data_IF_217595137946
#
_entry.id   IF_217595137946
#
_cell.length_a   1.000
_cell.length_b   1.000
_cell.length_c   1.000
_cell.angle_alpha   90.00
_cell.angle_beta   90.00
_cell.angle_gamma   90.00
#
_symmetry.space_group_name_H-M   'P 1'
#
loop_
_entity.id
_entity.type
_entity.pdbx_description
1 polymer ?
#
# COMPACT_ATOMS: atom_id res chain seq x y z
N UNK A 1 -54.15 3.91 -14.69
CA UNK A 1 -52.84 5.20 -14.14
C UNK A 1 -51.80 4.86 -13.55
N UNK A 2 -50.66 4.02 -14.61
CA UNK A 2 -49.27 3.50 -13.50
C UNK A 2 -48.24 5.16 -13.08
N UNK A 3 -48.37 5.29 -11.98
CA UNK A 3 -47.20 6.00 -11.54
C UNK A 3 -45.88 5.40 -11.47
N UNK A 4 -45.05 5.67 -12.73
CA UNK A 4 -43.78 5.01 -12.14
C UNK A 4 -42.80 6.03 -11.63
N UNK A 5 -42.24 5.91 -10.56
CA UNK A 5 -41.14 6.10 -9.84
C UNK A 5 -40.15 6.47 -10.48
N UNK A 6 -40.14 7.54 -10.99
CA UNK A 6 -39.28 8.56 -11.36
C UNK A 6 -37.87 8.42 -10.22
N UNK A 7 -36.70 8.15 -10.95
CA UNK A 7 -35.23 8.07 -10.09
C UNK A 7 -34.98 8.72 -8.83
N UNK A 8 -34.86 8.19 -7.82
CA UNK A 8 -34.49 9.26 -6.71
C UNK A 8 -32.86 9.59 -7.11
N UNK A 9 -32.73 10.70 -7.36
CA UNK A 9 -31.53 11.33 -7.21
C UNK A 9 -30.52 11.13 -6.11
N UNK A 10 -29.49 10.13 -6.45
CA UNK A 10 -28.61 10.07 -4.97
C UNK A 10 -27.94 11.65 -4.54
N UNK A 11 -28.78 12.85 -3.45
CA UNK A 11 -28.46 13.44 -3.31
C UNK A 11 -26.66 13.64 -2.94
N UNK A 12 -25.76 13.90 -3.44
CA UNK A 12 -24.35 13.83 -2.83
C UNK A 12 -24.05 14.99 -1.80
N UNK A 13 -24.91 14.88 -0.49
CA UNK A 13 -24.40 15.73 0.39
C UNK A 13 -22.81 15.99 0.37
N UNK A 14 -22.57 17.49 -0.30
CA UNK A 14 -21.41 18.30 0.15
C UNK A 14 -21.25 18.69 1.44
N UNK A 15 -19.81 18.07 2.36
CA UNK A 15 -20.02 18.59 3.67
C UNK A 15 -19.35 19.50 3.79
N UNK A 16 -20.17 21.00 4.45
CA UNK A 16 -19.50 22.21 4.24
C UNK A 16 -18.26 22.15 5.01
N UNK A 17 -17.11 23.00 4.35
CA UNK A 17 -15.85 23.16 4.71
C UNK A 17 -15.75 24.19 4.58
N UNK A 18 -15.76 25.19 5.97
CA UNK A 18 -15.66 26.76 5.75
C UNK A 18 -13.96 27.14 5.66
N UNK A 19 -13.53 27.93 4.72
CA UNK A 19 -12.41 28.27 4.22
C UNK A 19 -11.57 29.08 5.65
N UNK A 20 -12.28 29.73 6.04
CA UNK A 20 -11.73 30.38 7.66
C UNK A 20 -13.14 29.61 8.76
N UNK A 21 -11.75 29.34 9.55
CA UNK A 21 -12.91 28.71 11.43
C UNK A 21 -12.24 30.02 12.21
N UNK A 22 -13.56 30.73 12.63
CA UNK A 22 -13.39 31.50 13.71
C UNK A 22 -13.50 31.09 15.09
N UNK A 23 -12.54 32.19 15.85
CA UNK A 23 -12.04 31.26 16.99
C UNK A 23 -13.64 31.39 18.10
N UNK A 24 -14.17 30.66 18.68
CA UNK A 24 -15.17 30.69 19.71
C UNK A 24 -15.00 32.32 20.15
N UNK A 25 -14.05 32.81 20.69
CA UNK A 25 -13.68 34.60 21.39
C UNK A 25 -14.52 35.13 19.94
N UNK A 26 -14.78 34.87 19.03
CA UNK A 26 -15.70 36.02 17.85
C UNK A 26 -17.33 36.06 18.21
N UNK A 27 -17.71 34.71 18.41
CA UNK A 27 -18.88 34.02 18.98
C UNK A 27 -19.22 34.67 20.39
N UNK A 28 -18.14 33.99 21.32
CA UNK A 28 -18.80 35.23 22.41
C UNK A 28 -18.59 36.28 23.13
N UNK A 29 -17.78 37.48 22.15
CA UNK A 29 -18.10 38.35 22.02
C UNK A 29 -19.54 38.89 21.25
N UNK A 30 -20.23 38.42 20.60
CA UNK A 30 -21.57 38.74 20.28
C UNK A 30 -22.30 38.21 21.04
N UNK A 31 -22.16 37.29 21.76
CA UNK A 31 -23.06 36.70 22.64
C UNK A 31 -22.84 37.62 23.80
N UNK A 32 -21.82 38.04 24.81
CA UNK A 32 -22.02 38.43 25.83
C UNK A 32 -22.30 40.06 25.21
N UNK A 33 -22.28 40.76 24.07
CA UNK A 33 -22.96 41.79 23.55
C UNK A 33 -24.12 41.86 23.45
N UNK A 34 -24.77 40.96 22.86
CA UNK A 34 -26.42 40.42 23.09
C UNK A 34 -27.19 40.53 23.96
N UNK A 35 -26.54 39.62 25.57
CA UNK A 35 -26.98 40.12 26.66
C UNK A 35 -26.04 41.00 27.61
N UNK A 36 -25.99 42.42 26.93
CA UNK A 36 -25.45 43.94 27.68
C UNK A 36 -24.30 43.54 28.65
N UNK A 37 -23.28 42.79 28.13
CA UNK A 37 -22.48 42.40 28.92
C UNK A 37 -21.16 43.00 28.70
N UNK A 38 -20.14 43.27 29.08
CA UNK A 38 -18.69 43.87 28.59
C UNK A 38 -17.53 42.37 28.98
N UNK A 39 -17.24 42.44 28.30
CA UNK A 39 -15.98 40.76 28.86
C UNK A 39 -15.19 41.40 30.39
N UNK A 40 -15.46 42.75 30.82
CA UNK A 40 -14.69 42.59 32.27
C UNK A 40 -16.27 42.23 33.22
N UNK A 41 -17.23 42.44 32.78
CA UNK A 41 -18.26 42.04 33.58
C UNK A 41 -18.37 40.34 33.61
N UNK A 42 -17.67 39.80 32.54
CA UNK A 42 -17.81 38.18 32.22
C UNK A 42 -16.42 37.56 32.71
N UNK A 43 -15.72 38.29 33.09
CA UNK A 43 -14.27 37.99 33.91
C UNK A 43 -15.18 37.72 34.97
N UNK A 44 -15.48 39.06 36.03
CA UNK A 44 -16.22 39.12 36.81
C UNK A 44 -17.08 37.80 37.60
N UNK A 45 -18.30 37.55 36.61
CA UNK A 45 -19.09 36.85 37.02
C UNK A 45 -18.66 35.16 36.71
N UNK A 46 -17.12 35.09 35.39
CA UNK A 46 -17.06 33.62 35.38
C UNK A 46 -15.73 33.39 36.76
N UNK A 47 -15.26 34.63 37.74
CA UNK A 47 -14.37 34.23 38.45
C UNK A 47 -12.98 34.30 37.31
N UNK A 48 -12.84 34.29 36.23
CA UNK A 48 -11.83 34.30 35.68
C UNK A 48 -11.13 35.60 35.27
N UNK A 49 -9.70 35.97 34.81
CA UNK A 49 -8.98 37.16 34.80
C UNK A 49 -9.58 37.52 33.36
N UNK A 50 -9.88 38.76 33.42
CA UNK A 50 -9.55 39.82 32.63
C UNK A 50 -8.81 39.26 31.33
N UNK A 51 -7.47 39.18 31.46
CA UNK A 51 -6.37 38.51 30.11
C UNK A 51 -7.17 37.70 29.66
N UNK A 52 -7.26 36.54 30.81
CA UNK A 52 -7.47 34.99 29.91
C UNK A 52 -8.87 34.85 29.27
N UNK A 53 -9.60 35.86 29.58
CA UNK A 53 -11.02 36.13 28.76
C UNK A 53 -10.61 36.85 27.42
N UNK A 54 -9.43 38.23 27.53
CA UNK A 54 -9.34 38.76 25.57
C UNK A 54 -8.56 37.03 25.40
N UNK A 55 -7.53 36.84 26.05
CA UNK A 55 -6.83 35.51 25.19
C UNK A 55 -7.52 34.36 24.63
N UNK A 56 -8.82 34.49 25.20
CA UNK A 56 -9.90 33.49 24.59
C UNK A 56 -10.61 33.91 23.49
N UNK A 57 -10.83 35.23 23.68
CA UNK A 57 -11.54 36.12 22.67
C UNK A 57 -10.61 36.28 20.92
N UNK A 58 -9.57 36.12 21.75
CA UNK A 58 -8.39 36.35 20.48
C UNK A 58 -8.19 34.76 19.52
N UNK A 59 -8.51 34.04 20.38
CA UNK A 59 -7.65 32.93 19.99
C UNK A 59 -6.77 32.25 20.31
N UNK A 60 -5.99 32.82 21.32
CA UNK A 60 -4.43 32.84 21.68
C UNK A 60 -4.60 31.59 22.99
N UNK A 61 -5.52 31.81 24.18
CA UNK A 61 -5.32 30.54 25.16
C UNK A 61 -6.61 29.71 24.54
N UNK A 62 -6.67 28.84 24.75
CA UNK A 62 -7.93 27.68 24.51
C UNK A 62 -9.06 27.91 25.37
N UNK A 63 -10.32 27.47 25.29
CA UNK A 63 -11.51 27.54 25.75
C UNK A 63 -11.55 26.22 26.10
N UNK A 64 -11.27 25.85 27.41
CA UNK A 64 -11.27 24.84 28.70
C UNK A 64 -12.76 24.29 28.84
N UNK A 65 -12.86 22.67 29.02
CA UNK A 65 -14.07 21.85 29.06
C UNK A 65 -14.54 23.06 30.62
N UNK A 66 -13.87 23.26 31.76
CA UNK A 66 -14.36 23.66 32.88
C UNK A 66 -14.55 25.21 32.74
N UNK A 67 -13.46 26.10 31.57
CA UNK A 67 -14.28 27.51 31.04
C UNK A 67 -15.76 27.30 30.44
N UNK A 68 -16.29 26.29 29.48
CA UNK A 68 -17.13 26.24 28.54
C UNK A 68 -18.56 26.45 29.55
N UNK A 69 -18.32 25.21 30.94
CA UNK A 69 -19.30 25.28 31.98
C UNK A 69 -19.63 26.76 32.81
N UNK A 70 -18.65 27.16 32.99
CA UNK A 70 -18.55 28.76 33.42
C UNK A 70 -19.25 29.58 32.72
N UNK A 71 -19.05 29.67 30.98
CA UNK A 71 -19.83 30.31 30.06
C UNK A 71 -20.96 30.25 30.27
N UNK A 72 -21.47 28.98 30.12
CA UNK A 72 -23.01 28.34 30.27
C UNK A 72 -23.87 28.98 31.71
N UNK A 73 -23.43 29.27 32.95
CA UNK A 73 -23.83 29.49 33.66
C UNK A 73 -24.13 31.49 33.36
N UNK A 74 -23.31 31.96 32.82
CA UNK A 74 -23.32 33.34 32.53
C UNK A 74 -24.25 33.91 31.18
N UNK A 75 -24.01 33.19 30.10
CA UNK A 75 -24.55 33.08 28.88
C UNK A 75 -25.66 32.61 28.74
N UNK A 76 -26.30 31.45 29.52
CA UNK A 76 -27.10 30.57 29.03
C UNK A 76 -27.22 29.43 27.82
N UNK A 77 -25.80 29.91 27.39
CA UNK A 77 -25.55 28.79 26.12
C UNK A 77 -24.78 27.63 26.46
N UNK A 78 -25.32 26.23 26.47
CA UNK A 78 -24.68 25.43 26.92
C UNK A 78 -23.45 24.64 26.89
N UNK A 79 -22.35 24.62 27.68
CA UNK A 79 -20.66 24.34 27.80
C UNK A 79 -20.44 23.41 26.19
N UNK A 80 -21.76 22.46 25.49
CA UNK A 80 -21.15 21.20 24.53
C UNK A 80 -20.77 22.23 23.88
N UNK A 81 -22.17 23.64 23.15
CA UNK A 81 -21.90 24.26 21.89
C UNK A 81 -20.14 25.32 22.09
N UNK A 82 -19.75 25.64 23.36
CA UNK A 82 -18.26 25.90 23.51
C UNK A 82 -17.30 25.41 22.93
N UNK A 83 -17.62 24.08 23.52
CA UNK A 83 -16.46 23.08 23.15
C UNK A 83 -16.53 22.77 21.95
N UNK A 84 -17.64 22.64 20.92
CA UNK A 84 -17.82 22.14 19.42
C UNK A 84 -17.06 23.63 19.32
N UNK A 85 -17.17 24.49 18.88
CA UNK A 85 -16.70 25.55 18.47
C UNK A 85 -15.22 25.64 18.86
N UNK A 86 -14.71 25.86 19.74
CA UNK A 86 -13.36 25.38 20.02
C UNK A 86 -12.64 24.08 19.82
N UNK A 87 -13.32 23.07 19.52
CA UNK A 87 -12.68 21.87 18.79
C UNK A 87 -12.63 22.00 17.35
N UNK A 88 -13.41 23.09 16.79
CA UNK A 88 -13.53 22.99 15.11
C UNK A 88 -12.06 23.86 14.67
N UNK A 89 -12.12 25.07 15.81
CA UNK A 89 -11.19 26.16 15.30
C UNK A 89 -9.75 25.12 15.64
N UNK A 90 -9.88 24.60 17.05
CA UNK A 90 -8.19 24.11 16.84
C UNK A 90 -8.00 22.65 15.78
N UNK A 91 -8.99 22.39 15.47
CA UNK A 91 -8.88 21.28 14.43
C UNK A 91 -8.08 21.82 13.18
N UNK A 92 -8.73 22.92 13.03
CA UNK A 92 -8.08 24.08 11.98
C UNK A 92 -7.16 24.72 12.05
N UNK A 93 -6.64 25.10 12.96
CA UNK A 93 -5.33 25.53 13.41
C UNK A 93 -3.93 24.56 13.07
N UNK A 94 -4.70 23.48 13.54
CA UNK A 94 -4.08 22.24 13.59
C UNK A 94 -3.32 22.02 12.49
N UNK A 95 -4.40 21.78 11.70
CA UNK A 95 -4.23 21.48 10.26
C UNK A 95 -3.45 22.52 9.43
N UNK A 96 -4.00 23.85 9.62
CA UNK A 96 -3.05 24.98 8.89
C UNK A 96 -1.63 24.95 9.29
N UNK A 97 -1.48 24.46 10.39
CA UNK A 97 0.14 24.49 10.96
C UNK A 97 0.89 22.99 10.45
N UNK A 98 0.01 22.42 10.02
CA UNK A 98 0.75 21.07 9.54
C UNK A 98 0.60 20.74 7.68
N UNK A 99 -0.05 22.09 7.39
CA UNK A 99 -0.35 22.07 5.62
C UNK A 99 1.24 22.01 5.21
N UNK A 100 1.44 21.03 3.96
CA UNK A 100 1.97 20.72 3.70
C UNK A 100 2.61 22.21 2.37
N UNK A 101 4.01 22.45 2.01
CA UNK A 101 4.47 23.68 1.34
C UNK A 101 3.53 23.50 0.08
N UNK A 102 3.12 23.98 -0.73
CA UNK A 102 2.35 23.47 -1.76
C UNK A 102 3.55 23.01 -3.16
N UNK A 103 4.70 23.58 -3.26
CA UNK A 103 5.58 23.40 -4.07
C UNK A 103 5.85 22.03 -3.87
N UNK A 104 5.95 21.97 -2.62
CA UNK A 104 6.87 20.41 -2.07
C UNK A 104 5.87 19.57 -2.37
N UNK A 105 4.78 19.63 -1.61
CA UNK A 105 3.56 18.88 -2.10
C UNK A 105 3.10 18.45 -3.74
N UNK A 106 2.91 19.41 -4.32
CA UNK A 106 2.86 19.32 -6.20
C UNK A 106 3.47 18.20 -6.25
N UNK A 107 5.04 18.59 -6.09
CA UNK A 107 6.37 17.80 -6.39
C UNK A 107 6.11 16.30 -6.11
N UNK A 108 6.26 16.08 -5.00
CA UNK A 108 5.50 14.89 -4.75
C UNK A 108 4.40 13.98 -5.26
N UNK A 109 3.19 14.93 -5.00
CA UNK A 109 2.47 13.99 -6.12
C UNK A 109 2.53 13.77 -7.44
N UNK A 110 3.38 14.08 -8.40
CA UNK A 110 4.01 13.74 -9.57
C UNK A 110 4.88 12.72 -9.55
N UNK A 111 5.27 12.36 -8.54
CA UNK A 111 5.96 10.46 -8.52
C UNK A 111 4.90 9.67 -8.59
N UNK A 112 3.78 10.16 -8.15
CA UNK A 112 2.78 8.44 -8.13
C UNK A 112 1.92 8.92 -9.73
N UNK A 113 1.88 7.28 -9.67
CA UNK A 113 0.94 7.06 -10.80
C UNK A 113 -0.66 7.27 -10.24
N UNK A 114 -1.09 8.49 -10.20
CA UNK A 114 -2.52 8.90 -9.56
C UNK A 114 -3.59 8.82 -10.44
N UNK A 115 -3.54 8.34 -11.96
CA UNK A 115 -4.79 7.64 -12.22
C UNK A 115 -5.23 6.46 -11.89
N UNK A 116 -4.18 5.62 -11.95
CA UNK A 116 -4.25 4.31 -11.59
C UNK A 116 -4.28 4.09 -9.93
N UNK A 117 -4.38 4.69 -9.05
CA UNK A 117 -4.35 4.51 -7.36
C UNK A 117 -6.01 5.28 -7.46
N UNK A 118 -6.43 6.12 -8.29
CA UNK A 118 -7.76 6.15 -8.88
C UNK A 118 -8.47 5.10 -9.44
N UNK A 119 -8.46 4.51 -10.07
CA UNK A 119 -8.92 3.49 -10.98
C UNK A 119 -9.25 2.39 -9.94
N UNK A 120 -7.86 2.13 -8.85
CA UNK A 120 -8.26 1.08 -7.67
C UNK A 120 -9.14 1.77 -6.44
N UNK A 121 -9.55 3.00 -6.73
CA UNK A 121 -10.56 3.00 -5.48
C UNK A 121 -10.10 3.33 -4.11
N UNK A 122 -8.25 3.83 -4.68
CA UNK A 122 -7.31 3.87 -3.53
C UNK A 122 -7.56 5.59 -3.06
N UNK A 123 -7.41 6.62 -3.87
CA UNK A 123 -7.97 8.12 -3.87
C UNK A 123 -9.14 8.56 -4.78
N UNK A 124 -9.59 8.82 -4.67
CA UNK A 124 -10.57 10.06 -5.14
C UNK A 124 -10.53 11.64 -5.80
N UNK A 125 -9.27 12.17 -5.19
CA UNK A 125 -9.29 13.18 -5.61
C UNK A 125 -8.23 13.58 -6.59
N UNK A 126 -8.35 15.13 -7.14
CA UNK A 126 -7.62 15.05 -8.23
C UNK A 126 -6.76 16.27 -8.38
N UNK A 127 -5.96 16.87 -9.05
CA UNK A 127 -4.84 17.41 -9.05
C UNK A 127 -5.53 18.94 -8.92
N UNK A 128 -6.68 19.12 -9.21
CA UNK A 128 -7.89 20.07 -8.88
C UNK A 128 -7.77 20.94 -7.04
N UNK A 129 -7.76 19.66 -6.55
CA UNK A 129 -7.75 20.10 -5.00
C UNK A 129 -6.51 19.19 -4.44
N UNK A 130 -5.53 19.66 -4.71
CA UNK A 130 -3.89 18.79 -4.48
C UNK A 130 -3.67 18.91 -2.34
N UNK A 131 -4.42 19.48 -1.72
CA UNK A 131 -4.72 19.43 -0.56
C UNK A 131 -5.18 17.81 -0.09
N UNK A 132 -6.33 17.84 -0.90
CA UNK A 132 -7.32 16.77 -0.66
C UNK A 132 -6.44 15.44 -1.25
N UNK A 133 -5.50 15.48 -2.24
CA UNK A 133 -4.94 14.30 -3.07
C UNK A 133 -3.55 14.17 -2.43
N UNK A 134 -3.05 15.36 -1.14
CA UNK A 134 -2.10 14.97 0.25
C UNK A 134 -2.58 14.54 1.07
N UNK A 135 -3.77 14.25 1.27
CA UNK A 135 -4.10 13.98 2.80
C UNK A 135 -4.79 12.69 2.44
N UNK A 136 -5.64 12.32 1.37
CA UNK A 136 -5.75 10.72 1.18
C UNK A 136 -4.63 10.22 0.61
N UNK A 137 -3.33 10.41 0.03
CA UNK A 137 -2.31 9.52 0.14
C UNK A 137 -1.69 9.60 1.43
N UNK A 138 -1.31 10.18 2.08
CA UNK A 138 -1.02 9.82 3.37
C UNK A 138 -1.82 9.47 4.40
N UNK A 139 -3.08 9.34 4.25
CA UNK A 139 -3.85 8.67 4.69
C UNK A 139 -3.61 6.62 3.91
N UNK A 140 -3.26 6.65 2.75
CA UNK A 140 -3.19 5.14 2.37
C UNK A 140 -1.78 5.02 2.70
N UNK A 141 -0.76 5.77 2.67
CA UNK A 141 0.58 5.72 3.12
C UNK A 141 0.04 5.10 4.52
N UNK A 142 -0.69 5.63 5.64
CA UNK A 142 -0.55 5.78 6.97
C UNK A 142 0.55 6.86 7.26
N UNK A 143 1.09 7.75 6.88
CA UNK A 143 2.28 8.54 7.33
C UNK A 143 1.28 9.80 7.58
N UNK A 144 2.18 10.67 8.85
CA UNK A 144 1.37 11.78 8.63
C UNK A 144 1.73 12.83 8.19
N UNK A 145 2.92 12.93 7.39
CA UNK A 145 3.55 14.05 6.58
C UNK A 145 4.38 13.53 5.31
N UNK A 146 4.75 13.86 4.60
CA UNK A 146 5.53 14.16 3.34
C UNK A 146 6.69 13.67 3.90
N UNK A 147 7.44 14.28 4.77
CA UNK A 147 8.92 14.09 5.78
C UNK A 147 8.93 12.52 6.28
N UNK A 148 7.80 12.23 6.65
CA UNK A 148 7.66 11.29 6.94
C UNK A 148 8.18 9.49 6.18
N UNK A 149 7.04 10.34 5.08
CA UNK A 149 7.33 9.01 4.05
C UNK A 149 8.25 9.06 3.23
N UNK A 150 9.15 10.10 3.12
CA UNK A 150 10.02 10.41 3.03
C UNK A 150 10.94 9.32 4.01
N UNK A 151 11.03 9.43 5.05
CA UNK A 151 11.53 9.19 5.85
C UNK A 151 11.66 7.17 5.90
N UNK A 152 10.45 6.77 5.32
CA UNK A 152 9.45 5.57 5.77
C UNK A 152 10.10 4.85 4.28
N UNK A 153 9.87 5.41 3.11
CA UNK A 153 10.00 5.22 1.59
C UNK A 153 10.54 5.35 1.02
N UNK A 154 11.41 6.32 0.84
CA UNK A 154 12.51 7.53 0.25
C UNK A 154 14.16 6.99 0.85
N UNK A 155 14.31 6.32 2.09
CA UNK A 155 15.72 6.15 2.47
C UNK A 155 15.99 4.40 2.85
N UNK A 156 16.64 4.32 1.89
CA UNK A 156 16.77 2.42 1.43
C UNK A 156 17.17 1.86 3.19
N UNK A 157 17.99 2.54 3.92
CA UNK A 157 18.48 2.49 5.50
C UNK A 157 16.98 1.77 6.29
N UNK A 158 16.37 2.67 6.31
CA UNK A 158 14.94 3.03 7.34
C UNK A 158 14.04 1.83 6.96
N UNK A 159 13.58 1.66 5.72
CA UNK A 159 12.71 1.23 4.73
C UNK A 159 13.21 -0.18 4.73
N UNK A 160 14.18 -0.80 5.58
CA UNK A 160 14.72 -2.28 4.78
C UNK A 160 15.20 -2.25 3.60
N UNK A 161 14.59 -2.21 2.99
CA UNK A 161 14.97 -2.62 1.43
C UNK A 161 15.86 -2.62 0.42
N UNK A 162 16.09 -3.86 0.39
CA UNK A 162 17.64 -4.21 -0.17
C UNK A 162 16.65 -3.93 -1.54
N UNK A 163 17.50 -2.70 -2.45
CA UNK A 163 17.74 -2.90 -3.87
C UNK A 163 18.27 -2.44 -4.43
N UNK A 164 19.73 -3.17 -4.69
CA UNK A 164 21.14 -2.43 -5.10
C UNK A 164 21.07 -1.43 -6.27
N UNK A 165 19.74 -1.32 -7.40
CA UNK A 165 19.97 -0.43 -8.24
C UNK A 165 18.94 0.59 -7.99
N UNK A 166 18.52 0.80 -6.50
CA UNK A 166 17.64 2.05 -5.99
C UNK A 166 17.94 3.52 -5.73
N UNK A 167 18.74 4.50 -6.25
CA UNK A 167 19.40 5.66 -5.12
C UNK A 167 18.00 5.80 -4.12
N UNK A 168 16.54 5.47 -4.71
CA UNK A 168 15.41 5.55 -4.08
C UNK A 168 14.46 5.13 -4.75
N UNK A 169 13.26 4.46 -3.88
CA UNK A 169 12.19 3.71 -4.39
C UNK A 169 11.10 5.02 -5.16
N UNK A 170 10.38 4.65 -6.08
CA UNK A 170 9.43 5.54 -7.07
C UNK A 170 8.17 5.62 -6.43
N UNK A 171 7.63 6.97 -6.47
CA UNK A 171 6.80 6.79 -5.77
C UNK A 171 5.61 5.63 -6.36
N UNK A 172 5.35 5.21 -7.25
CA UNK A 172 4.96 3.91 -8.28
C UNK A 172 5.34 2.71 -7.10
N UNK A 173 6.41 2.49 -7.16
CA UNK A 173 6.78 1.20 -6.73
C UNK A 173 6.53 1.46 -5.00
N UNK A 174 6.45 2.43 -4.38
CA UNK A 174 5.99 2.52 -2.70
C UNK A 174 4.28 2.34 -2.82
N UNK A 175 4.17 2.95 -3.75
CA UNK A 175 2.01 2.57 -3.66
C UNK A 175 2.27 1.59 -3.92
N UNK A 176 2.71 0.35 -4.70
CA UNK A 176 2.40 -0.99 -5.33
C UNK A 176 3.07 -1.69 -3.68
N UNK A 177 4.15 -1.32 -3.23
CA UNK A 177 4.39 -2.10 -2.03
C UNK A 177 3.62 -1.98 -0.74
N UNK A 178 2.95 -0.71 -0.49
CA UNK A 178 1.93 -0.25 0.47
C UNK A 178 0.77 -0.77 0.04
N UNK A 179 -0.12 -1.33 -1.37
CA UNK A 179 -0.95 -2.36 -1.65
C UNK A 179 -0.84 -3.78 -1.02
N UNK A 180 -0.08 -3.87 -1.19
CA UNK A 180 0.47 -5.86 -0.95
C UNK A 180 0.26 -5.68 0.95
N UNK A 181 0.89 -4.78 1.44
CA UNK A 181 0.81 -4.67 3.03
C UNK A 181 -0.29 -4.58 3.85
N UNK A 182 -1.43 -3.53 2.96
CA UNK A 182 -3.21 -3.22 3.70
C UNK A 182 -3.55 -4.46 2.83
N UNK A 183 -3.16 -5.84 1.77
CA UNK A 183 -4.21 -6.93 1.72
C UNK A 183 -3.08 -7.99 2.35
N UNK A 184 -2.01 -7.84 3.20
CA UNK A 184 -1.17 -8.83 3.86
C UNK A 184 -1.43 -8.61 5.10
N UNK A 185 -2.10 -7.53 5.61
CA UNK A 185 -2.71 -7.82 6.73
C UNK A 185 -4.16 -8.34 6.92
N UNK A 186 -4.97 -8.72 6.04
CA UNK A 186 -6.16 -9.43 5.72
C UNK A 186 -6.10 -10.42 5.70
N UNK A 187 -4.69 -11.15 4.72
CA UNK A 187 -4.71 -12.61 4.75
C UNK A 187 -4.61 -13.12 6.24
N UNK A 188 -5.16 -14.27 6.14
CA UNK A 188 -4.77 -15.07 7.11
C UNK A 188 -3.98 -16.35 6.98
N UNK A 189 -3.14 -16.42 7.89
CA UNK A 189 -2.08 -17.80 7.59
C UNK A 189 -1.64 -18.54 8.86
N UNK A 190 -1.05 -19.57 9.05
CA UNK A 190 -1.13 -20.09 10.13
C UNK A 190 0.58 -19.58 10.16
N UNK A 191 1.05 -19.63 11.99
CA UNK A 191 2.35 -19.11 12.11
C UNK A 191 3.55 -20.04 10.86
N UNK A 192 4.75 -19.25 10.79
CA UNK A 192 5.83 -19.33 10.32
C UNK A 192 6.79 -20.88 10.30
N UNK A 193 6.43 -21.63 9.62
CA UNK A 193 6.93 -22.97 9.85
C UNK A 193 8.32 -23.18 8.78
N UNK A 194 9.49 -23.00 8.70
CA UNK A 194 10.56 -23.12 8.18
C UNK A 194 10.43 -24.38 7.07
N UNK A 195 9.86 -25.70 8.34
CA UNK A 195 10.65 -26.75 7.87
C UNK A 195 9.11 -27.39 6.77
N UNK A 196 7.61 -26.83 7.33
CA UNK A 196 6.89 -27.15 6.75
C UNK A 196 7.08 -26.71 5.23
N UNK A 197 7.41 -24.84 5.11
CA UNK A 197 7.46 -24.92 4.22
C UNK A 197 8.28 -25.22 3.01
N UNK A 198 9.59 -25.66 3.38
CA UNK A 198 10.38 -26.85 2.91
C UNK A 198 10.03 -27.88 2.20
N UNK A 199 8.67 -28.50 3.26
CA UNK A 199 8.32 -29.79 2.71
C UNK A 199 6.76 -29.61 2.10
N UNK A 200 6.29 -28.26 1.98
CA UNK A 200 5.49 -28.03 0.85
C UNK A 200 6.34 -27.38 -0.59
N UNK A 201 6.92 -27.36 -1.08
CA UNK A 201 8.06 -26.99 -1.94
C UNK A 201 7.57 -28.21 -3.27
N UNK A 202 7.88 -28.93 -3.10
CA UNK A 202 7.61 -30.21 -4.37
C UNK A 202 5.87 -30.08 -4.57
N UNK A 203 4.98 -29.72 -3.48
CA UNK A 203 3.58 -29.61 -3.97
C UNK A 203 3.26 -28.66 -4.80
N UNK A 204 3.69 -27.39 -4.18
CA UNK A 204 4.24 -25.84 -5.31
C UNK A 204 4.08 -26.46 -5.81
N UNK A 205 5.49 -26.81 -6.50
CA UNK A 205 5.87 -26.91 -7.83
C UNK A 205 5.58 -28.02 -8.72
N UNK A 206 4.38 -28.91 -7.93
CA UNK A 206 3.33 -29.53 -8.56
C UNK A 206 2.18 -28.90 -9.40
N UNK A 207 1.94 -27.49 -8.64
CA UNK A 207 0.80 -26.48 -9.18
C UNK A 207 1.43 -25.81 -10.74
N UNK A 208 2.28 -26.34 -11.21
CA UNK A 208 2.70 -25.54 -12.37
C UNK A 208 2.24 -25.87 -13.70
N UNK A 209 2.03 -26.81 -14.06
CA UNK A 209 1.49 -27.61 -14.80
C UNK A 209 -0.17 -27.63 -14.61
N UNK A 210 -0.88 -26.83 -13.88
CA UNK A 210 -2.32 -26.41 -13.75
C UNK A 210 -2.12 -24.87 -14.79
N UNK A 211 -3.56 -24.94 -14.76
CA UNK A 211 -3.81 -23.29 -15.65
C UNK A 211 -3.77 -22.64 -14.38
N UNK A 212 -3.39 -21.16 -14.60
CA UNK A 212 -2.44 -20.27 -13.53
C UNK A 212 -3.78 -19.84 -12.61
N UNK A 213 -5.17 -19.82 -13.27
CA UNK A 213 -6.40 -19.32 -12.53
C UNK A 213 -6.48 -20.33 -11.37
N UNK A 214 -6.49 -21.84 -12.02
CA UNK A 214 -6.70 -22.69 -10.43
C UNK A 214 -5.60 -22.86 -9.57
N UNK A 215 -4.23 -23.03 -10.28
CA UNK A 215 -2.84 -22.77 -9.22
C UNK A 215 -2.68 -21.89 -8.33
N UNK A 216 -2.57 -20.26 -9.08
CA UNK A 216 -2.56 -19.35 -7.99
C UNK A 216 -3.15 -19.23 -6.21
N UNK A 217 -4.25 -19.47 -6.51
CA UNK A 217 -5.27 -19.82 -5.64
C UNK A 217 -4.77 -20.98 -4.95
N UNK A 218 -4.33 -22.62 -5.39
CA UNK A 218 -3.78 -23.25 -4.48
C UNK A 218 -2.23 -23.22 -3.80
N UNK A 219 -1.51 -22.51 -4.36
CA UNK A 219 -0.46 -22.25 -4.12
C UNK A 219 -0.59 -21.11 -2.80
N UNK A 220 -1.36 -20.19 -2.73
CA UNK A 220 -1.61 -19.30 -1.84
C UNK A 220 -2.24 -19.66 -0.74
N UNK A 221 -3.48 -21.24 -1.11
CA UNK A 221 -3.15 -21.79 0.20
C UNK A 221 -2.28 -22.96 0.80
N UNK A 222 -1.39 -23.40 0.05
CA UNK A 222 -0.16 -23.93 0.63
C UNK A 222 0.93 -22.76 1.26
N UNK A 223 0.75 -21.79 0.69
CA UNK A 223 2.04 -20.83 1.39
C UNK A 223 1.18 -20.00 2.87
N UNK A 224 0.13 -20.35 2.94
CA UNK A 224 -0.55 -20.22 3.86
C UNK A 224 -0.46 -20.74 5.20
N UNK A 225 -0.52 -21.84 4.79
CA UNK A 225 -0.38 -23.05 5.82
C UNK A 225 0.99 -23.27 6.11
N UNK A 226 1.89 -22.58 5.93
CA UNK A 226 3.13 -22.49 6.53
C UNK A 226 3.67 -21.43 6.89
N UNK A 227 2.36 -19.95 7.01
CA UNK A 227 2.69 -19.20 7.71
C UNK A 227 3.46 -18.27 6.43
N UNK A 228 3.00 -18.06 5.26
CA UNK A 228 3.47 -17.59 3.83
C UNK A 228 2.19 -16.85 3.62
N UNK A 229 2.06 -15.46 4.35
CA UNK A 229 0.72 -14.68 3.30
C UNK A 229 1.57 -14.56 1.62
N UNK A 230 0.63 -14.65 0.64
CA UNK A 230 0.92 -14.88 -0.41
C UNK A 230 -0.23 -13.37 -1.12
N UNK A 231 -0.16 -12.44 -1.89
CA UNK A 231 -0.54 -11.01 -2.08
C UNK A 231 -0.58 -11.01 -3.57
N UNK A 232 -1.77 -10.68 -3.92
CA UNK A 232 -1.41 -10.68 -5.57
C UNK A 232 -1.40 -9.23 -5.94
N UNK A 233 -0.68 -8.42 -6.52
CA UNK A 233 -1.40 -7.18 -6.37
C UNK A 233 -0.96 -6.82 -7.99
N UNK A 234 -1.68 -6.40 -8.98
CA UNK A 234 -2.14 -5.63 -10.16
C UNK A 234 -0.67 -4.68 -9.96
N UNK A 235 0.10 -5.19 -11.76
CA UNK A 235 0.84 -4.12 -12.14
C UNK A 235 0.94 -2.63 -11.65
N UNK A 236 1.44 -1.79 -11.09
CA UNK A 236 1.30 -0.29 -10.62
C UNK A 236 2.33 0.03 -12.09
N UNK A 237 1.66 1.00 -12.55
CA UNK A 237 2.44 1.59 -13.89
C UNK A 237 3.43 2.61 -13.44
N UNK A 238 4.99 2.05 -13.63
CA UNK A 238 6.36 2.55 -13.48
C UNK A 238 6.80 2.43 -11.94
N UNK A 239 6.17 1.04 -11.10
CA UNK A 239 6.83 0.98 -10.43
C UNK A 239 7.57 -0.64 -10.66
N UNK A 240 6.96 -0.97 -11.82
CA UNK A 240 8.25 -1.80 -12.18
C UNK A 240 8.68 -3.31 -11.60
N UNK A 241 7.56 -3.38 -10.55
CA UNK A 241 8.32 -4.75 -9.63
C UNK A 241 7.65 -5.51 -10.01
N UNK A 242 8.13 -7.26 -9.92
CA UNK A 242 7.82 -8.45 -10.06
C UNK A 242 7.42 -9.42 -8.91
N UNK A 243 8.21 -9.30 -7.89
CA UNK A 243 8.03 -9.36 -6.25
C UNK A 243 8.39 -8.76 -5.64
N UNK A 244 7.92 -8.85 -4.02
CA UNK A 244 8.96 -8.33 -3.02
C UNK A 244 8.55 -9.44 -1.74
N UNK A 245 9.64 -9.63 -1.36
CA UNK A 245 9.41 -10.20 -0.06
C UNK A 245 9.86 -10.01 1.62
N UNK A 246 8.95 -9.44 2.44
CA UNK A 246 9.11 -9.08 3.78
C UNK A 246 8.55 -9.89 5.00
N UNK A 247 8.45 -9.37 5.87
CA UNK A 247 7.97 -10.08 7.12
C UNK A 247 6.93 -8.93 8.15
N UNK A 248 5.52 -9.11 7.98
CA UNK A 248 4.96 -8.50 8.75
C UNK A 248 5.12 -8.50 9.92
N UNK A 249 5.04 -9.91 10.52
CA UNK A 249 5.38 -10.07 12.00
C UNK A 249 6.80 -11.12 12.13
N UNK A 250 7.28 -11.46 13.05
CA UNK A 250 8.06 -12.44 12.94
C UNK A 250 7.61 -13.96 13.45
N UNK A 251 6.41 -14.42 12.86
CA UNK A 251 5.55 -15.67 12.18
C UNK A 251 4.59 -15.24 11.22
N UNK A 252 4.89 -14.00 10.51
CA UNK A 252 4.23 -14.21 9.09
C UNK A 252 5.16 -13.44 8.33
N UNK A 253 5.59 -14.19 7.68
CA UNK A 253 6.20 -14.17 6.13
C UNK A 253 5.46 -13.17 5.09
N UNK A 254 5.12 -12.78 3.98
CA UNK A 254 4.64 -11.90 3.11
C UNK A 254 5.54 -11.84 1.56
N UNK A 255 4.51 -12.54 1.05
CA UNK A 255 5.42 -12.65 -0.38
C UNK A 255 3.95 -11.42 -1.13
N UNK A 256 4.73 -10.95 -1.99
CA UNK A 256 3.70 -9.80 -2.81
C UNK A 256 4.15 -10.29 -4.22
N UNK A 257 3.28 -10.46 -5.25
CA UNK A 257 3.38 -10.46 -6.52
C UNK A 257 2.60 -9.74 -7.66
N UNK A 258 3.38 -9.30 -8.52
CA UNK A 258 2.44 -8.40 -9.83
C UNK A 258 2.36 -9.52 -10.71
N UNK A 259 1.61 -9.13 -12.01
CA UNK A 259 1.11 -9.38 -13.16
C UNK A 259 2.14 -8.99 -14.38
N UNK A 260 3.86 -8.44 -13.79
CA UNK A 260 4.28 -8.00 -14.90
C UNK A 260 4.66 -8.77 -15.98
N UNK A 261 4.54 -8.14 -17.11
CA UNK A 261 4.70 -8.91 -18.03
C UNK A 261 3.78 -10.16 -18.28
N UNK A 262 3.07 -10.66 -17.94
CA UNK A 262 1.52 -11.10 -18.18
C UNK A 262 1.70 -12.07 -18.33
N UNK A 263 2.58 -12.84 -18.05
CA UNK A 263 2.86 -14.61 -18.55
C UNK A 263 2.94 -15.49 -17.34
N UNK A 264 2.56 -16.53 -17.50
CA UNK A 264 2.38 -17.81 -16.73
C UNK A 264 3.99 -17.87 -16.07
N UNK A 265 5.20 -18.57 -16.82
CA UNK A 265 6.26 -18.33 -16.54
C UNK A 265 7.57 -17.32 -15.43
N UNK A 266 6.69 -16.41 -15.32
CA UNK A 266 7.57 -14.95 -14.97
C UNK A 266 6.31 -15.08 -13.25
N UNK A 267 5.33 -15.15 -13.47
CA UNK A 267 4.38 -14.88 -12.22
C UNK A 267 5.30 -16.64 -10.85
N UNK A 268 5.39 -17.97 -11.89
CA UNK A 268 5.88 -18.82 -11.63
C UNK A 268 8.09 -18.28 -10.62
N UNK A 269 8.26 -18.02 -11.47
CA UNK A 269 9.88 -17.49 -11.11
C UNK A 269 9.60 -17.03 -9.87
N UNK A 270 9.00 -15.63 -10.13
CA UNK A 270 8.58 -14.43 -8.79
C UNK A 270 8.15 -15.24 -7.78
N UNK A 271 7.40 -16.42 -7.59
CA UNK A 271 6.92 -17.05 -6.97
C UNK A 271 8.15 -17.76 -5.66
N UNK A 272 8.64 -18.59 -7.05
CA UNK A 272 10.01 -19.31 -5.75
C UNK A 272 11.06 -18.60 -5.93
N UNK A 273 11.19 -17.66 -6.50
CA UNK A 273 12.60 -16.68 -6.21
C UNK A 273 12.09 -16.01 -4.78
N UNK A 274 10.52 -15.33 -4.38
CA UNK A 274 10.34 -14.89 -3.19
C UNK A 274 10.56 -16.01 -1.98
N UNK A 275 9.69 -17.55 -2.72
CA UNK A 275 9.93 -18.13 -1.20
C UNK A 275 11.46 -18.81 -0.89
N UNK A 276 12.37 -18.65 -1.91
CA UNK A 276 13.83 -18.14 -1.65
C UNK A 276 14.22 -17.27 -0.97
N UNK A 277 13.96 -16.43 -0.92
CA UNK A 277 14.33 -15.22 0.44
C UNK A 277 13.41 -15.47 1.68
N UNK A 278 12.32 -16.05 1.43
CA UNK A 278 11.89 -16.18 2.91
C UNK A 278 12.78 -17.34 3.60
N UNK A 279 13.15 -18.71 2.62
CA UNK A 279 14.25 -19.56 3.32
C UNK A 279 15.42 -19.38 3.39
N UNK A 280 16.41 -18.83 2.83
CA UNK A 280 17.36 -18.64 2.77
C UNK A 280 17.96 -17.02 3.72
N UNK A 281 17.13 -16.11 3.58
CA UNK A 281 17.39 -15.06 4.53
C UNK A 281 16.99 -15.02 5.57
N UNK A 282 17.12 -13.57 6.20
CA UNK A 282 17.36 -12.91 7.63
C UNK A 282 15.44 -12.46 7.23
N UNK A 283 14.59 -12.39 8.54
CA UNK A 283 13.66 -11.63 8.93
C UNK A 283 13.37 -10.20 9.16
N UNK A 284 14.75 -9.57 9.16
CA UNK A 284 14.69 -8.29 9.11
C UNK A 284 15.36 -7.60 7.63
N UNK A 285 15.12 -8.90 6.96
CA UNK A 285 15.85 -8.52 5.36
C UNK A 285 14.37 -8.05 4.57
N UNK A 286 13.99 -6.67 3.54
CA UNK A 286 12.68 -6.37 3.14
C UNK A 286 13.40 -6.70 1.47
N UNK A 287 12.85 -7.18 0.54
CA UNK A 287 13.43 -7.56 -0.62
C UNK A 287 12.56 -6.86 -1.95
N UNK A 288 12.59 -6.41 -2.56
CA UNK A 288 12.07 -5.92 -3.61
C UNK A 288 12.59 -5.96 -5.09
N UNK A 289 12.07 -6.31 -6.12
CA UNK A 289 13.00 -6.57 -7.41
C UNK A 289 12.08 -5.75 -8.60
N UNK A 290 12.30 -5.10 -9.23
CA UNK A 290 12.28 -4.49 -10.25
C UNK A 290 11.90 -5.57 -11.67
N UNK A 291 13.17 -6.42 -11.31
CA UNK A 291 12.84 -7.15 -12.23
C UNK A 291 13.58 -8.39 -12.49
N UNK A 292 13.40 -9.76 -11.94
CA UNK A 292 13.57 -11.09 -11.54
C UNK A 292 13.93 -11.48 -12.33
N UNK A 293 14.95 -12.26 -11.98
CA UNK A 293 15.44 -13.57 -13.07
C UNK A 293 17.09 -12.44 -13.83
N UNK A 294 17.14 -11.20 -13.31
CA UNK A 294 18.37 -10.58 -13.72
C UNK A 294 19.55 -10.93 -13.40
N UNK A 295 20.26 -10.60 -14.06
CA UNK A 295 22.57 -10.31 -13.66
C UNK A 295 22.21 -9.26 -12.42
N UNK A 296 21.94 -10.28 -11.21
CA UNK A 296 22.23 -8.94 -10.36
C UNK A 296 23.97 -9.12 -9.59
N UNK A 297 24.52 -8.28 -9.08
CA UNK A 297 25.74 -8.02 -8.08
C UNK A 297 25.14 -8.52 -6.91
N UNK A 298 24.19 -8.47 -6.37
CA UNK A 298 23.92 -8.98 -4.94
C UNK A 298 24.09 -10.06 -4.63
N UNK A 299 24.45 -10.63 -3.67
CA UNK A 299 25.18 -11.66 -3.46
C UNK A 299 23.47 -12.65 -3.11
N UNK A 300 22.48 -12.23 -2.16
CA UNK A 300 21.29 -12.95 -1.81
C UNK A 300 20.43 -13.18 -2.70
N UNK A 301 20.52 -11.96 -4.10
CA UNK A 301 19.19 -11.70 -5.11
C UNK A 301 19.81 -12.88 -6.39
N UNK A 302 21.26 -13.12 -6.31
CA UNK A 302 22.13 -14.34 -6.77
C UNK A 302 22.08 -15.54 -6.80
N UNK A 303 21.89 -15.95 -4.91
CA UNK A 303 21.53 -17.12 -4.36
C UNK A 303 19.84 -17.55 -4.61
N UNK A 304 18.54 -16.51 -4.52
CA UNK A 304 17.27 -16.62 -4.72
C UNK A 304 17.61 -17.18 -6.75
N UNK A 305 17.58 -16.15 -7.09
CA UNK A 305 17.95 -16.97 -8.18
C UNK A 305 18.02 -18.08 -8.50
N UNK A 306 19.23 -18.71 -8.23
CA UNK A 306 20.01 -20.26 -8.17
C UNK A 306 18.99 -20.98 -7.61
N UNK A 307 18.70 -20.87 -6.48
CA UNK A 307 17.13 -21.71 -5.62
C UNK A 307 16.04 -22.16 -6.40
N UNK A 308 15.95 -21.01 -7.01
CA UNK A 308 14.34 -20.89 -7.54
C UNK A 308 14.58 -21.35 -9.33
N UNK A 309 15.28 -21.42 -10.04
CA UNK A 309 16.40 -21.66 -11.11
C UNK A 309 16.39 -23.33 -10.73
N UNK A 310 17.10 -23.80 -9.69
CA UNK A 310 16.99 -24.96 -9.45
C UNK A 310 16.21 -26.05 -8.84
N UNK A 311 15.61 -24.98 -8.01
CA UNK A 311 14.28 -26.06 -7.87
C UNK A 311 13.14 -26.31 -8.80
N UNK A 312 12.77 -25.22 -9.76
CA UNK A 312 12.16 -25.54 -11.09
C UNK A 312 12.82 -26.61 -11.58
N UNK A 313 13.66 -26.35 -12.12
CA UNK A 313 14.56 -27.10 -13.21
C UNK A 313 15.85 -27.62 -12.39
N UNK A 314 16.04 -29.01 -12.09
CA UNK A 314 17.07 -29.76 -11.10
C UNK A 314 18.10 -29.68 -12.41
N UNK A 315 19.60 -29.77 -11.24
CA UNK A 315 20.36 -29.88 -12.63
C UNK A 315 20.41 -30.85 -13.15
N UNK A 316 20.12 -31.65 -13.00
CA UNK A 316 20.06 -33.13 -13.73
C UNK A 316 19.79 -32.81 -14.56
N UNK A 317 18.68 -32.12 -15.34
CA UNK A 317 18.17 -31.71 -16.25
C UNK A 317 19.08 -30.95 -17.36
N UNK A 318 19.77 -30.15 -17.06
CA UNK A 318 20.41 -28.99 -17.60
C UNK A 318 21.13 -29.66 -19.36
N UNK A 319 21.59 -30.92 -19.59
CA UNK A 319 21.98 -31.10 -20.55
C UNK A 319 20.74 -31.72 -21.68
N UNK A 320 19.48 -31.86 -20.59
CA UNK A 320 18.24 -32.41 -21.68
C UNK A 320 18.16 -30.72 -22.19
N UNK A 321 18.13 -29.97 -21.23
CA UNK A 321 17.20 -28.65 -21.63
C UNK A 321 18.46 -27.87 -22.73
N UNK A 322 19.63 -28.35 -22.72
CA UNK A 322 20.42 -27.96 -24.19
C UNK A 322 20.17 -28.54 -25.09
N UNK A 323 20.12 -29.45 -25.25
CA UNK A 323 19.19 -30.08 -26.35
C UNK A 323 17.59 -29.63 -27.31
N UNK A 324 17.32 -28.87 -25.92
CA UNK A 324 15.75 -28.49 -26.80
C UNK A 324 15.88 -27.05 -28.30
N UNK A 325 15.01 -28.41 -29.19
CA UNK A 325 15.28 -27.19 -31.02
C UNK A 325 13.80 -26.87 -30.85
N UNK A 326 13.12 -27.02 -29.83
CA UNK A 326 11.15 -26.98 -30.43
C UNK A 326 10.59 -27.28 -29.09
N UNK A 327 9.46 -26.01 -29.84
CA UNK A 327 8.35 -25.86 -28.46
C UNK A 327 7.73 -27.85 -28.33
N UNK A 328 7.71 -28.41 -29.45
CA UNK A 328 7.45 -29.97 -28.82
C UNK A 328 8.95 -30.47 -27.74
N UNK A 329 9.92 -30.19 -28.17
CA UNK A 329 11.13 -30.63 -27.11
C UNK A 329 10.75 -29.97 -25.93
N UNK A 330 10.29 -28.64 -25.60
CA UNK A 330 10.24 -27.83 -24.40
C UNK A 330 8.88 -28.95 -23.98
N UNK A 331 8.00 -29.12 -24.35
CA UNK A 331 6.70 -29.66 -23.50
C UNK A 331 7.21 -31.32 -23.28
N UNK A 332 8.08 -31.74 -23.88
CA UNK A 332 8.57 -33.17 -23.77
C UNK A 332 9.07 -33.56 -22.00
N UNK A 333 9.88 -32.04 -22.58
CA UNK A 333 11.42 -32.17 -21.10
C UNK A 333 10.30 -31.71 -19.81
N UNK A 334 9.24 -30.94 -20.13
CA UNK A 334 8.42 -30.21 -19.12
C UNK A 334 7.13 -31.26 -18.44
N UNK A 335 6.67 -32.38 -19.17
CA UNK A 335 6.32 -33.56 -19.34
C UNK A 335 7.36 -34.88 -18.07
N UNK A 336 8.39 -34.64 -18.58
CA UNK A 336 9.05 -35.46 -17.62
C UNK A 336 9.13 -35.13 -16.02
N UNK A 337 9.26 -33.29 -15.90
CA UNK A 337 10.11 -33.19 -14.61
C UNK A 337 9.10 -32.46 -14.12
N UNK A 338 6.96 -32.78 -14.46
CA UNK A 338 6.42 -33.00 -14.11
C UNK A 338 5.80 -30.80 -13.72
N UNK A 339 6.45 -30.03 -14.78
CA UNK A 339 6.23 -28.35 -14.52
C UNK A 339 5.47 -28.37 -15.67
N UNK A 340 5.26 -26.84 -15.65
CA UNK A 340 4.39 -25.94 -17.09
C UNK A 340 5.85 -26.13 -17.88
N UNK A 341 5.79 -26.51 -19.49
CA UNK A 341 6.05 -26.16 -20.30
C UNK A 341 6.38 -24.55 -20.42
N UNK A 342 5.39 -23.70 -19.91
CA UNK A 342 6.00 -22.20 -19.55
C UNK A 342 7.39 -21.85 -18.78
N UNK A 343 7.68 -22.76 -17.94
CA UNK A 343 8.60 -22.73 -16.93
C UNK A 343 10.12 -23.25 -17.67
N UNK A 344 9.96 -24.34 -18.92
CA UNK A 344 11.21 -24.48 -19.18
C UNK A 344 11.29 -23.73 -20.52
N UNK A 345 10.25 -23.09 -21.39
CA UNK A 345 10.59 -22.49 -22.39
C UNK A 345 11.10 -21.49 -21.84
N UNK A 346 10.61 -20.15 -20.71
CA UNK A 346 11.06 -19.36 -20.09
C UNK A 346 12.85 -19.31 -19.80
N UNK A 347 13.17 -20.23 -19.00
CA UNK A 347 14.63 -20.65 -18.54
C UNK A 347 14.61 -20.71 -19.75
N UNK A 348 14.78 -21.56 -20.86
CA UNK A 348 15.76 -21.68 -22.25
C UNK A 348 15.91 -20.10 -23.14
N UNK A 349 14.54 -19.31 -22.85
CA UNK A 349 14.37 -18.03 -23.53
C UNK A 349 15.42 -17.02 -22.67
N UNK A 350 15.83 -17.12 -21.63
CA UNK A 350 16.80 -16.35 -20.72
C UNK A 350 18.22 -16.82 -20.99
N UNK A 351 18.47 -18.42 -20.83
CA UNK A 351 19.51 -18.92 -21.07
C UNK A 351 20.14 -18.84 -22.53
N UNK A 352 19.48 -18.56 -23.49
CA UNK A 352 20.13 -18.11 -25.06
C UNK A 352 20.11 -16.66 -25.28
N UNK A 353 19.21 -15.94 -24.61
CA UNK A 353 18.85 -14.44 -25.08
C UNK A 353 17.69 -14.68 -26.29
N UNK A 354 17.30 -15.48 -26.11
CA UNK A 354 15.92 -16.23 -27.39
C UNK A 354 14.46 -15.88 -27.51
N UNK A 355 14.01 -14.78 -27.13
CA UNK A 355 12.93 -14.59 -26.49
C UNK A 355 11.62 -15.03 -27.35
N UNK A 356 11.72 -15.50 -28.54
CA UNK A 356 10.64 -15.64 -29.22
C UNK A 356 11.00 -17.28 -29.36
N UNK A 357 11.73 -18.29 -28.70
CA UNK A 357 11.82 -19.53 -28.76
C UNK A 357 10.57 -19.92 -27.88
N UNK A 358 9.76 -21.21 -28.40
CA UNK A 358 8.69 -22.00 -28.38
C UNK A 358 8.02 -20.73 -27.37
N UNK A 359 7.30 -19.35 -28.21
CA UNK A 359 6.56 -18.27 -27.97
C UNK A 359 4.84 -19.01 -27.81
N UNK A 360 4.62 -20.33 -28.18
CA UNK A 360 3.66 -21.06 -28.46
C UNK A 360 2.94 -21.61 -26.78
N UNK A 361 4.28 -21.80 -26.25
CA UNK A 361 3.83 -22.53 -24.51
C UNK A 361 3.46 -21.68 -23.89
N UNK A 362 3.58 -20.79 -23.64
CA UNK A 362 2.85 -19.17 -22.57
C UNK A 362 1.54 -19.17 -22.53
N UNK A 363 1.50 -19.29 -21.33
CA UNK A 363 -0.18 -18.78 -21.23
C UNK A 363 -0.34 -17.49 -20.61
N UNK A 364 -1.07 -16.67 -20.94
CA UNK A 364 -1.07 -15.29 -20.07
C UNK A 364 -1.58 -15.20 -19.48
N UNK A 365 -1.25 -14.30 -18.52
CA UNK A 365 -1.88 -14.20 -16.71
C UNK A 365 -1.96 -12.65 -16.23
N UNK A 366 -3.39 -12.67 -15.90
CA UNK A 366 -3.71 -11.37 -15.28
C UNK A 366 -4.39 -11.78 -13.68
N UNK A 367 -4.08 -10.89 -12.97
CA UNK A 367 -4.41 -11.04 -11.51
C UNK A 367 -5.83 -10.86 -11.93
N UNK A 368 -6.60 -9.95 -12.50
CA UNK A 368 -7.75 -9.25 -12.48
C UNK A 368 -8.93 -10.50 -12.94
N UNK A 369 -7.74 -11.89 -13.42
CA UNK A 369 -8.70 -13.06 -14.04
C UNK A 369 -8.57 -13.65 -12.99
N UNK A 370 -8.31 -14.14 -12.23
CA UNK A 370 -8.88 -14.47 -10.97
C UNK A 370 -10.15 -14.24 -10.27
N UNK A 371 -10.94 -15.17 -10.43
CA UNK A 371 -12.74 -14.94 -9.41
C UNK A 371 -12.10 -14.71 -8.41
N UNK A 372 -12.95 -14.14 -7.58
CA UNK A 372 -13.24 -13.75 -6.00
C UNK A 372 -13.23 -14.83 -5.62
#
# INVERSE_FOLDING_TARGET
MNFTSEGAATVEWLPYKPDVVLPPGDTLLETIEAIGLTQKELATRTGLSAKHINQIVKGDAPLTHETAVLLERVTGIGARFWNALESEFRDSLARSATAEVPSVANEWLKSFPLPHLRALGVINATMREPEALVEQLLEFFGVASIAAWRALWANPEVAYLKSPSLESISGAAAAWLRLGEIEAQRAECEPYDRDRLKAALPALRALTPLPTAIAIPQAVELAAACGVAVVLIPEVPGARASGATRWASPSKAVVQLSDRGKRSDKIWFAFFHELAHVLLHGKRDYFFDEEIGEDSTDAKEVEANEYARTLLVPREFETLLESAKSASDVRSIARQLGVAPSVIAGRLQRDRSDFRFASTVFESFKIEDLEP
#
